data_IF_325790126582
#
_entry.id   IF_325790126582
#
_cell.length_a   1.000
_cell.length_b   1.000
_cell.length_c   1.000
_cell.angle_alpha   90.00
_cell.angle_beta   90.00
_cell.angle_gamma   90.00
#
_symmetry.space_group_name_H-M   'P 1'
#
loop_
_entity.id
_entity.type
_entity.pdbx_description
1 polymer ?
#
# COMPACT_ATOMS: atom_id res chain seq x y z
N UNK A 1 6.00 10.51 -45.13
CA UNK A 1 5.92 9.68 -43.67
C UNK A 1 5.33 8.72 -43.59
N UNK A 2 5.95 7.37 -43.31
CA UNK A 2 5.24 6.22 -43.44
C UNK A 2 4.40 5.92 -42.28
N UNK A 3 2.86 5.71 -42.36
CA UNK A 3 1.83 5.71 -41.16
C UNK A 3 2.35 4.39 -40.63
N UNK A 4 2.24 3.54 -41.08
CA UNK A 4 2.91 2.61 -40.30
C UNK A 4 4.29 2.02 -39.37
N UNK A 5 5.18 3.09 -40.17
CA UNK A 5 6.41 3.42 -38.86
C UNK A 5 5.60 4.51 -37.67
N UNK A 6 5.15 5.54 -38.57
CA UNK A 6 4.79 6.40 -36.99
C UNK A 6 3.35 5.24 -36.04
N UNK A 7 2.54 4.48 -36.39
CA UNK A 7 2.30 3.74 -35.64
C UNK A 7 2.90 3.01 -34.62
N UNK A 8 3.55 2.24 -36.04
CA UNK A 8 4.75 0.99 -34.73
C UNK A 8 5.91 1.81 -33.89
N UNK A 9 6.02 2.88 -34.18
CA UNK A 9 7.51 3.57 -33.27
C UNK A 9 6.25 4.07 -31.99
N UNK A 10 5.03 4.30 -31.91
CA UNK A 10 4.33 4.63 -30.86
C UNK A 10 3.40 3.34 -29.97
N UNK A 11 3.68 2.37 -30.94
CA UNK A 11 3.21 1.01 -30.11
C UNK A 11 4.60 0.74 -29.35
N UNK A 12 5.63 0.79 -30.23
CA UNK A 12 6.81 0.53 -29.15
C UNK A 12 7.28 1.40 -28.25
N UNK A 13 6.96 2.45 -28.34
CA UNK A 13 7.14 3.73 -26.93
C UNK A 13 6.08 3.22 -25.73
N UNK A 14 4.98 2.57 -25.72
CA UNK A 14 3.71 2.62 -25.44
C UNK A 14 4.31 0.85 -24.44
N UNK A 15 4.90 0.15 -25.35
CA UNK A 15 5.21 -0.92 -24.81
C UNK A 15 5.90 -0.83 -23.78
N UNK A 16 7.72 -0.12 -24.08
CA UNK A 16 8.73 -0.15 -23.36
C UNK A 16 8.33 0.81 -22.57
N UNK A 17 7.38 1.47 -22.12
CA UNK A 17 7.31 2.46 -20.82
C UNK A 17 6.34 1.87 -20.18
N UNK A 18 5.68 0.55 -20.56
CA UNK A 18 4.79 0.02 -19.66
C UNK A 18 5.49 -1.13 -19.04
N UNK A 19 6.41 -1.91 -19.89
CA UNK A 19 7.73 -2.67 -19.35
C UNK A 19 8.48 -2.25 -18.02
N UNK A 20 8.89 -0.93 -18.15
CA UNK A 20 9.56 -0.03 -17.24
C UNK A 20 9.09 -0.09 -16.01
N UNK A 21 7.70 0.53 -16.67
CA UNK A 21 6.57 0.22 -14.81
C UNK A 21 6.56 -0.59 -14.06
N UNK A 22 6.10 -1.87 -14.99
CA UNK A 22 6.18 -3.20 -14.01
C UNK A 22 7.70 -3.41 -13.63
N UNK A 23 8.39 -3.69 -14.13
CA UNK A 23 9.98 -3.30 -13.41
C UNK A 23 10.13 -2.85 -11.88
N UNK A 24 9.50 -1.47 -12.16
CA UNK A 24 9.79 -0.60 -11.19
C UNK A 24 8.85 -1.36 -10.00
N UNK A 25 7.48 -1.43 -10.40
CA UNK A 25 6.39 -2.38 -9.26
C UNK A 25 7.25 -3.39 -8.88
N UNK A 26 7.55 -4.51 -9.27
CA UNK A 26 7.98 -5.56 -8.96
C UNK A 26 9.60 -5.68 -7.68
N UNK A 27 10.38 -4.69 -8.63
CA UNK A 27 11.31 -3.93 -7.81
C UNK A 27 11.03 -3.34 -6.58
N UNK A 28 9.92 -2.78 -6.48
CA UNK A 28 9.26 -2.14 -5.45
C UNK A 28 8.71 -3.04 -4.75
N UNK A 29 7.72 -3.74 -4.85
CA UNK A 29 7.35 -5.27 -4.40
C UNK A 29 8.10 -6.25 -3.98
N UNK A 30 9.49 -6.62 -4.26
CA UNK A 30 10.34 -7.34 -3.94
C UNK A 30 11.29 -6.38 -2.87
N UNK A 31 11.15 -4.96 -2.73
CA UNK A 31 11.91 -4.38 -1.74
C UNK A 31 11.13 -4.44 -0.31
N UNK A 32 9.78 -4.40 -0.91
CA UNK A 32 9.05 -4.49 0.32
C UNK A 32 8.78 -6.08 0.78
N UNK A 33 8.91 -6.95 0.04
CA UNK A 33 8.56 -8.14 0.65
C UNK A 33 10.16 -8.27 1.47
N UNK A 34 11.11 -8.06 1.15
CA UNK A 34 12.41 -8.28 2.14
C UNK A 34 12.72 -7.90 3.06
N UNK A 35 12.37 -6.58 3.40
CA UNK A 35 12.10 -6.36 4.53
C UNK A 35 11.60 -7.17 6.02
N UNK A 36 12.81 -6.72 7.16
CA UNK A 36 12.51 -7.82 7.92
C UNK A 36 11.16 -8.06 8.55
N UNK A 37 10.70 -6.66 8.79
CA UNK A 37 9.31 -6.59 9.87
C UNK A 37 8.18 -7.49 8.83
N UNK A 38 8.14 -7.33 7.03
CA UNK A 38 7.34 -8.18 6.76
C UNK A 38 7.95 -9.96 6.88
N UNK A 39 9.01 -10.10 6.58
CA UNK A 39 8.97 -11.77 6.21
C UNK A 39 8.69 -12.27 8.27
N UNK A 40 8.79 -11.27 8.90
CA UNK A 40 8.58 -12.14 10.58
C UNK A 40 7.45 -11.79 10.31
N UNK A 41 6.27 -11.03 9.87
CA UNK A 41 4.40 -10.83 9.88
C UNK A 41 3.87 -12.38 9.12
N UNK A 42 5.11 -12.92 8.01
CA UNK A 42 4.72 -14.24 7.64
C UNK A 42 4.72 -15.58 8.59
N UNK A 43 5.96 -15.43 9.27
CA UNK A 43 6.14 -16.43 10.44
C UNK A 43 4.75 -16.76 11.51
N UNK A 44 4.91 -18.32 11.29
CA UNK A 44 3.64 -18.29 12.34
C UNK A 44 4.17 -17.57 13.81
N UNK A 45 2.98 -17.50 14.58
CA UNK A 45 3.09 -16.97 15.82
C UNK A 45 3.68 -17.42 16.72
N UNK A 46 4.70 -17.76 17.51
CA UNK A 46 5.01 -18.44 18.56
C UNK A 46 3.76 -18.50 19.78
N UNK A 47 3.15 -19.13 20.40
CA UNK A 47 2.34 -19.31 21.02
C UNK A 47 2.91 -19.53 22.46
N UNK A 48 2.61 -18.66 23.87
CA UNK A 48 2.95 -18.72 24.69
C UNK A 48 2.24 -18.90 26.08
N UNK A 49 1.83 -19.99 26.50
CA UNK A 49 1.18 -20.71 27.87
C UNK A 49 1.81 -20.03 29.35
N UNK A 50 3.00 -20.17 29.13
CA UNK A 50 3.60 -20.50 30.69
C UNK A 50 5.07 -19.08 30.47
N UNK A 51 5.24 -18.82 31.82
CA UNK A 51 6.63 -18.28 31.89
C UNK A 51 7.68 -18.35 31.43
N UNK A 52 8.07 -20.01 31.30
CA UNK A 52 9.27 -20.74 31.06
C UNK A 52 9.38 -19.88 29.25
N UNK A 53 8.28 -20.24 28.73
CA UNK A 53 7.73 -20.15 27.01
C UNK A 53 8.41 -18.94 27.23
N UNK A 54 7.37 -17.90 27.59
CA UNK A 54 8.00 -16.47 27.21
C UNK A 54 9.73 -15.71 28.05
N UNK A 55 9.88 -16.74 28.92
CA UNK A 55 11.28 -16.22 28.71
C UNK A 55 12.18 -16.98 27.45
N UNK A 56 12.22 -17.94 27.02
CA UNK A 56 12.51 -18.21 26.09
C UNK A 56 12.38 -17.74 25.12
N UNK A 57 10.71 -17.36 24.46
CA UNK A 57 10.63 -16.17 23.35
C UNK A 57 11.32 -14.79 23.58
N UNK A 58 11.70 -14.12 24.42
CA UNK A 58 11.93 -13.06 24.55
C UNK A 58 13.24 -12.73 23.78
N UNK A 59 13.98 -13.42 23.72
CA UNK A 59 15.24 -14.13 23.02
C UNK A 59 15.12 -14.32 21.21
N UNK A 60 14.08 -15.10 20.83
CA UNK A 60 14.04 -15.78 20.02
C UNK A 60 12.77 -15.65 18.87
N UNK A 61 11.80 -14.66 19.68
CA UNK A 61 10.49 -15.00 18.79
C UNK A 61 10.47 -13.28 18.82
N UNK A 62 10.04 -12.29 17.75
CA UNK A 62 9.34 -10.66 18.09
C UNK A 62 8.38 -10.83 18.09
N UNK A 63 7.69 -12.27 17.64
CA UNK A 63 5.79 -11.94 17.44
C UNK A 63 5.49 -13.38 18.17
N UNK A 64 4.72 -12.67 18.71
CA UNK A 64 3.78 -14.12 20.16
C UNK A 64 2.53 -13.90 20.01
N UNK A 65 1.82 -14.81 20.43
CA UNK A 65 0.59 -15.26 20.97
C UNK A 65 0.58 -15.33 22.57
N UNK A 66 0.28 -14.57 23.43
CA UNK A 66 0.40 -14.93 24.67
C UNK A 66 -0.99 -15.26 25.34
N UNK A 67 -1.18 -16.47 26.10
CA UNK A 67 -2.45 -16.71 26.81
C UNK A 67 -2.14 -16.21 28.07
N UNK A 68 -3.32 -15.81 28.97
CA UNK A 68 -3.12 -15.11 30.64
C UNK A 68 -4.27 -15.75 31.04
N UNK A 69 -3.67 -16.05 32.43
CA UNK A 69 -5.23 -16.33 33.35
C UNK A 69 -6.11 -15.71 33.52
N UNK A 70 -5.18 -14.46 34.02
CA UNK A 70 -6.20 -13.13 34.52
C UNK A 70 -5.58 -12.36 33.50
N UNK A 71 -6.26 -10.84 33.82
CA UNK A 71 -5.47 -9.98 33.05
C UNK A 71 -6.46 -8.28 33.55
N UNK A 72 -5.32 -7.50 34.06
CA UNK A 72 -6.01 -6.21 34.92
C UNK A 72 -5.76 -4.91 34.32
N UNK A 73 -6.71 -3.90 34.51
CA UNK A 73 -6.37 -2.72 33.95
C UNK A 73 -5.51 -1.87 35.40
N UNK A 74 -4.44 -1.27 34.65
CA UNK A 74 -3.30 -1.10 34.99
C UNK A 74 -3.54 0.92 35.63
N UNK A 75 -4.48 1.26 34.44
CA UNK A 75 -4.74 2.72 35.22
C UNK A 75 -4.01 3.68 33.97
N UNK A 76 -3.30 3.25 33.54
CA UNK A 76 -2.18 4.09 32.40
C UNK A 76 -2.85 3.55 30.60
N UNK A 77 -2.92 4.64 30.16
CA UNK A 77 -2.80 4.89 28.77
C UNK A 77 -2.62 5.15 27.42
N UNK A 78 -2.08 4.93 26.87
CA UNK A 78 -0.84 5.39 25.78
C UNK A 78 -1.65 6.42 25.02
N UNK A 79 -1.25 7.71 24.98
CA UNK A 79 -1.83 8.62 23.85
C UNK A 79 -1.36 8.71 22.65
N UNK A 80 -1.56 8.74 21.50
CA UNK A 80 -1.01 9.22 20.03
C UNK A 80 -1.97 10.48 19.72
N UNK A 81 -1.07 11.34 19.80
CA UNK A 81 -1.51 12.97 18.98
C UNK A 81 -2.97 13.22 20.07
N UNK A 82 -2.73 13.32 21.17
CA UNK A 82 -3.35 13.98 21.96
C UNK A 82 -5.09 13.21 22.24
N UNK A 83 -5.07 11.80 21.73
CA UNK A 83 -6.00 10.58 21.93
C UNK A 83 -5.45 9.47 22.85
N UNK A 84 -6.07 9.34 23.28
CA UNK A 84 -6.11 8.10 23.85
C UNK A 84 -6.74 6.66 23.06
N UNK A 85 -4.98 5.67 22.29
CA UNK A 85 -5.46 5.07 21.46
C UNK A 85 -5.48 3.26 22.05
N UNK A 86 -4.45 3.13 22.78
CA UNK A 86 -4.58 1.91 23.63
C UNK A 86 -4.22 2.14 25.29
N UNK A 87 -4.50 0.79 25.74
CA UNK A 87 -4.64 0.93 27.38
C UNK A 87 -3.44 -0.26 27.66
N UNK A 88 -2.82 0.71 29.11
CA UNK A 88 -1.58 -0.47 29.47
C UNK A 88 -2.41 -1.59 30.11
N UNK A 89 -2.00 -3.08 29.95
CA UNK A 89 -2.60 -4.31 30.83
C UNK A 89 -1.82 -4.50 31.32
N UNK A 90 -1.79 -5.36 31.95
CA UNK A 90 -0.99 -6.57 33.13
C UNK A 90 -1.54 -8.15 32.96
N UNK A 91 -1.07 -8.41 32.54
CA UNK A 91 -1.71 -10.40 32.20
C UNK A 91 -0.60 -10.88 33.32
N UNK A 92 -1.35 -12.05 33.72
CA UNK A 92 -1.23 -13.10 34.80
C UNK A 92 -0.48 -14.18 33.69
N UNK A 93 0.50 -14.33 34.10
CA UNK A 93 1.39 -15.59 33.20
C UNK A 93 1.84 -16.73 34.38
N UNK A 94 1.71 -17.35 34.82
CA UNK A 94 1.96 -18.09 35.85
C UNK A 94 2.76 -17.63 37.09
N UNK A 95 1.59 -16.24 37.78
CA UNK A 95 1.93 -15.61 38.63
C UNK A 95 2.96 -14.44 38.27
N UNK A 96 3.42 -14.34 37.02
CA UNK A 96 4.17 -12.86 36.75
C UNK A 96 3.49 -11.99 36.00
N UNK A 97 3.97 -11.06 36.21
CA UNK A 97 3.00 -9.76 35.77
C UNK A 97 3.76 -9.53 34.10
N UNK A 98 3.02 -9.81 33.20
CA UNK A 98 3.41 -8.78 31.63
C UNK A 98 3.02 -7.94 31.45
N UNK A 99 3.56 -6.48 31.58
CA UNK A 99 2.25 -5.33 31.29
C UNK A 99 2.58 -5.38 28.92
N UNK A 100 1.30 -5.14 29.08
CA UNK A 100 1.16 -4.98 27.28
C UNK A 100 0.88 -3.79 27.01
N UNK A 101 0.79 -3.01 25.88
CA UNK A 101 0.42 -1.96 25.66
C UNK A 101 -0.91 -2.75 24.28
N UNK A 102 -2.02 -2.48 24.92
CA UNK A 102 -3.45 -3.22 23.91
C UNK A 102 -4.07 -2.19 23.10
N UNK A 103 -4.54 -2.27 22.39
CA UNK A 103 -5.55 -1.60 21.52
C UNK A 103 -6.81 -1.23 22.39
N UNK A 104 -7.45 -0.23 22.47
CA UNK A 104 -8.34 0.11 23.34
C UNK A 104 -9.78 -0.97 23.26
N UNK A 105 -10.08 -1.10 21.63
CA UNK A 105 -11.25 -1.80 21.14
C UNK A 105 -10.77 -3.38 22.05
N UNK A 106 -9.58 -3.97 21.80
CA UNK A 106 -8.94 -5.16 22.12
C UNK A 106 -8.56 -5.29 23.68
N UNK A 107 -8.61 -4.30 24.44
CA UNK A 107 -8.57 -4.48 25.86
C UNK A 107 -9.71 -4.65 26.43
N UNK A 108 -10.56 -4.08 26.14
CA UNK A 108 -12.17 -4.32 26.47
C UNK A 108 -12.12 -5.47 26.92
N UNK A 109 -12.47 -6.69 25.31
CA UNK A 109 -12.28 -7.67 25.16
C UNK A 109 -11.77 -8.88 26.09
N UNK A 110 -10.66 -8.32 26.06
CA UNK A 110 -9.25 -9.27 27.26
C UNK A 110 -10.06 -8.80 29.05
N UNK A 111 -10.66 -8.01 29.59
CA UNK A 111 -10.82 -7.33 30.55
C UNK A 111 -12.30 -8.02 30.69
N UNK A 112 -13.14 -8.08 29.92
CA UNK A 112 -14.78 -8.58 30.00
C UNK A 112 -14.38 -10.13 29.85
N UNK A 113 -13.02 -10.51 29.64
CA UNK A 113 -13.41 -11.82 29.66
C UNK A 113 -13.11 -13.14 28.13
N UNK A 114 -13.81 -11.98 27.34
CA UNK A 114 -14.32 -12.66 26.04
C UNK A 114 -12.83 -12.84 25.22
N UNK A 115 -11.74 -12.61 25.37
CA UNK A 115 -10.78 -13.04 25.03
C UNK A 115 -9.77 -12.82 26.18
N UNK A 116 -8.75 -14.39 26.22
CA UNK A 116 -7.74 -15.02 27.15
C UNK A 116 -6.68 -15.31 25.94
N UNK A 117 -6.17 -14.56 25.23
CA UNK A 117 -5.09 -14.05 24.08
C UNK A 117 -4.72 -13.06 24.00
N UNK A 118 -3.62 -12.48 24.04
CA UNK A 118 -3.51 -11.40 22.90
C UNK A 118 -1.72 -11.88 21.70
N UNK A 119 -1.66 -10.83 21.19
CA UNK A 119 -0.74 -11.31 19.94
C UNK A 119 -0.39 -9.88 19.85
N UNK A 120 1.10 -9.45 19.80
CA UNK A 120 1.62 -8.61 19.92
C UNK A 120 3.19 -8.99 19.57
N UNK A 121 3.98 -7.91 19.62
CA UNK A 121 6.09 -8.00 19.68
C UNK A 121 5.87 -8.14 21.30
N UNK A 122 6.70 -8.35 21.27
CA UNK A 122 7.92 -8.07 22.46
C UNK A 122 9.00 -7.54 22.25
N UNK A 123 8.66 -6.48 22.97
CA UNK A 123 10.28 -5.54 23.03
C UNK A 123 10.58 -4.95 24.53
N UNK A 124 11.06 -4.42 24.44
CA UNK A 124 12.29 -3.67 25.59
C UNK A 124 11.26 -2.50 25.99
N UNK A 125 11.21 -2.15 27.27
CA UNK A 125 10.45 -0.58 27.45
C UNK A 125 11.46 0.20 27.32
N UNK A 126 11.15 1.22 26.47
CA UNK A 126 12.03 2.41 26.55
C UNK A 126 11.17 3.68 26.05
N UNK A 127 11.80 5.18 26.41
CA UNK A 127 11.09 6.18 26.79
C UNK A 127 9.78 6.23 27.35
N UNK A 128 8.63 6.89 26.82
CA UNK A 128 7.71 7.14 28.09
C UNK A 128 7.12 5.59 28.65
N UNK A 129 7.50 4.74 27.85
CA UNK A 129 6.61 3.63 27.94
C UNK A 129 7.25 3.34 29.10
N UNK A 130 8.47 3.24 29.35
CA UNK A 130 9.62 2.61 30.34
C UNK A 130 8.83 3.70 31.62
N UNK A 131 8.96 4.90 31.97
CA UNK A 131 8.32 5.42 32.41
C UNK A 131 7.27 4.98 33.21
N UNK A 132 6.08 5.05 32.41
CA UNK A 132 4.93 4.34 32.83
C UNK A 132 4.81 2.99 33.81
N UNK A 133 5.88 2.29 32.92
CA UNK A 133 6.05 0.74 33.93
C UNK A 133 6.57 1.04 34.94
N UNK A 134 7.35 1.86 35.65
CA UNK A 134 7.88 1.91 36.36
C UNK A 134 7.33 2.32 37.60
N UNK A 135 7.03 3.54 36.84
CA UNK A 135 5.26 3.85 38.38
C UNK A 135 4.36 3.16 38.63
N UNK A 136 3.74 2.60 37.27
CA UNK A 136 2.84 1.39 38.00
C UNK A 136 3.67 0.18 38.45
N UNK A 137 4.68 -0.32 38.23
CA UNK A 137 5.96 -1.46 39.52
C UNK A 137 5.74 -0.39 41.31
N UNK A 138 5.92 0.70 41.11
CA UNK A 138 5.92 1.56 42.16
C UNK A 138 5.06 1.77 42.69
N UNK A 139 3.81 2.30 42.24
CA UNK A 139 2.72 2.11 43.09
C UNK A 139 1.92 0.72 42.93
N UNK A 140 2.40 -0.48 42.26
CA UNK A 140 1.91 -1.82 43.09
C UNK A 140 2.56 -2.23 44.42
N UNK A 141 4.06 -2.10 44.19
CA UNK A 141 4.74 -1.94 45.26
C UNK A 141 4.17 -1.34 46.44
N UNK A 142 4.16 -0.16 46.26
CA UNK A 142 3.97 0.59 47.71
C UNK A 142 2.26 0.33 48.25
N UNK A 143 1.48 -0.66 47.49
CA UNK A 143 0.19 -0.94 47.65
C UNK A 143 0.07 -2.27 48.38
N UNK A 144 1.58 -2.95 48.37
CA UNK A 144 1.40 -3.91 48.98
C UNK A 144 2.83 -4.37 49.93
N UNK A 145 3.54 -3.51 49.85
CA UNK A 145 4.44 -3.06 51.16
C UNK A 145 4.67 -3.69 52.37
N UNK A 146 3.82 -3.84 52.91
CA UNK A 146 2.97 -3.77 54.32
C UNK A 146 2.94 -5.48 54.43
N UNK A 147 2.59 -6.36 53.47
CA UNK A 147 2.30 -7.69 53.43
C UNK A 147 3.22 -8.70 53.29
N UNK A 148 4.39 -7.75 52.14
CA UNK A 148 4.99 -8.87 51.43
C UNK A 148 6.64 -8.06 51.13
N UNK A 149 7.64 -8.80 50.58
CA UNK A 149 8.97 -7.57 50.88
C UNK A 149 9.16 -6.88 49.27
N UNK A 150 9.63 -5.85 48.98
CA UNK A 150 9.84 -5.34 48.11
C UNK A 150 10.42 -5.70 46.75
N UNK A 151 11.24 -6.94 47.04
CA UNK A 151 12.33 -7.32 46.38
C UNK A 151 11.57 -8.60 45.70
N UNK A 152 10.86 -8.99 46.47
CA UNK A 152 9.56 -10.11 45.60
C UNK A 152 8.60 -9.63 44.69
N UNK A 153 8.43 -8.50 45.43
CA UNK A 153 7.27 -7.85 44.63
C UNK A 153 7.55 -7.39 42.83
N UNK A 154 8.90 -6.95 43.19
CA UNK A 154 9.56 -6.29 41.87
C UNK A 154 9.59 -7.41 41.02
N UNK A 155 10.44 -8.66 41.83
CA UNK A 155 10.68 -9.93 40.99
C UNK A 155 9.20 -10.64 40.28
N UNK A 156 8.15 -9.90 40.43
CA UNK A 156 7.14 -10.76 39.53
C UNK A 156 7.16 -9.63 38.43
N UNK A 157 7.46 -8.97 37.90
CA UNK A 157 7.49 -8.12 36.60
C UNK A 157 8.29 -8.21 36.03
N UNK A 158 8.00 -8.80 34.64
CA UNK A 158 8.97 -9.39 33.57
C UNK A 158 9.31 -8.01 32.73
N UNK A 159 10.81 -7.68 32.64
CA UNK A 159 11.06 -6.35 32.18
C UNK A 159 11.31 -6.34 30.92
N UNK A 160 10.21 -6.81 29.70
CA UNK A 160 9.69 -6.52 28.88
C UNK A 160 8.42 -6.43 28.25
N UNK A 161 7.75 -5.79 27.24
CA UNK A 161 6.48 -5.31 27.08
C UNK A 161 6.23 -6.26 26.13
N UNK A 162 4.81 -6.55 26.05
CA UNK A 162 3.92 -6.81 24.54
C UNK A 162 3.07 -5.63 24.14
N UNK A 163 3.74 -5.41 23.07
CA UNK A 163 3.14 -4.33 21.84
C UNK A 163 1.98 -5.13 20.97
N UNK A 164 1.15 -4.44 21.20
CA UNK A 164 -0.27 -5.20 20.73
C UNK A 164 -0.40 -3.84 19.68
N UNK A 165 -0.42 -2.86 19.93
CA UNK A 165 -1.03 -1.67 19.26
C UNK A 165 -0.27 -1.01 18.06
N UNK A 166 1.37 -1.28 17.80
CA UNK A 166 1.88 -1.13 16.95
C UNK A 166 2.11 -2.60 16.14
N UNK A 167 2.06 -3.27 16.54
CA UNK A 167 1.75 -4.94 15.77
C UNK A 167 0.43 -4.92 14.76
N UNK A 168 -0.56 -4.95 15.48
CA UNK A 168 -1.67 -4.60 14.30
C UNK A 168 -1.76 -3.46 13.38
N UNK A 169 -1.34 -2.23 13.63
CA UNK A 169 -1.21 -0.68 12.70
C UNK A 169 -0.29 -1.38 11.78
N UNK A 170 1.22 -1.51 12.00
CA UNK A 170 2.52 -2.16 11.19
C UNK A 170 1.78 -3.33 9.93
N UNK A 171 1.10 -4.11 10.36
CA UNK A 171 1.11 -5.11 9.80
C UNK A 171 -0.61 -4.99 8.53
N UNK A 172 -1.45 -4.05 9.32
CA UNK A 172 -2.43 -3.76 8.18
C UNK A 172 -2.26 -2.64 7.50
N UNK A 173 -0.88 -1.85 7.42
CA UNK A 173 -0.75 -1.00 6.57
C UNK A 173 0.11 -1.73 5.67
N UNK A 174 1.04 -2.40 5.72
CA UNK A 174 1.90 -3.35 4.99
C UNK A 174 1.01 -4.07 3.80
N UNK A 175 0.04 -4.83 4.65
CA UNK A 175 -1.03 -5.42 3.61
C UNK A 175 -1.89 -5.20 2.57
N UNK A 176 -2.11 -3.88 2.93
CA UNK A 176 -2.87 -2.87 2.41
C UNK A 176 -1.69 -1.95 0.97
N UNK A 177 -0.66 -2.02 1.31
CA UNK A 177 0.44 -1.48 0.08
C UNK A 177 0.55 -2.76 -0.60
N UNK A 178 0.83 -3.74 -0.35
CA UNK A 178 1.27 -5.15 -1.08
C UNK A 178 -0.43 -5.26 -1.66
N UNK A 179 -1.39 -5.34 -1.23
CA UNK A 179 -2.58 -5.88 -1.91
C UNK A 179 -2.91 -4.72 -3.38
N UNK A 180 -2.51 -3.34 -2.89
CA UNK A 180 -2.59 -2.35 -3.86
C UNK A 180 -1.59 -2.13 -4.82
N UNK A 181 -0.25 -2.50 -5.01
CA UNK A 181 0.19 -2.67 -5.86
C UNK A 181 0.05 -4.22 -6.60
N UNK A 182 -0.24 -4.72 -5.71
CA UNK A 182 -0.60 -6.06 -6.70
C UNK A 182 -1.97 -6.29 -8.10
N UNK A 183 -2.76 -4.84 -7.15
CA UNK A 183 -4.09 -4.75 -8.47
C UNK A 183 -3.58 -4.25 -9.43
N UNK A 184 -2.48 -2.94 -8.80
CA UNK A 184 -2.22 -1.82 -9.71
C UNK A 184 -1.28 -2.58 -10.74
N UNK A 185 -1.14 -3.80 -10.28
CA UNK A 185 0.24 -4.32 -11.89
C UNK A 185 -0.75 -5.57 -12.31
N UNK A 186 -1.75 -5.98 -11.75
CA UNK A 186 -2.53 -6.76 -12.69
C UNK A 186 -3.64 -5.75 -13.55
N UNK A 187 -4.32 -4.73 -12.97
CA UNK A 187 -5.02 -3.73 -14.06
C UNK A 187 -3.97 -3.14 -15.15
N UNK A 188 -2.75 -3.05 -15.13
CA UNK A 188 -1.61 -2.72 -15.93
C UNK A 188 -1.27 -3.57 -16.89
N UNK A 189 -1.33 -5.05 -16.68
CA UNK A 189 -1.20 -5.82 -17.27
C UNK A 189 -2.58 -6.18 -18.35
N UNK A 190 -3.47 -6.27 -17.61
CA UNK A 190 -4.47 -6.43 -18.39
C UNK A 190 -5.00 -5.23 -19.67
N UNK A 191 -4.79 -4.15 -19.19
CA UNK A 191 -4.56 -2.57 -20.16
C UNK A 191 -3.47 -2.89 -21.39
N UNK A 192 -2.06 -3.95 -21.20
CA UNK A 192 -1.14 -3.90 -22.06
C UNK A 192 -1.98 -4.93 -23.06
N UNK A 193 -2.40 -5.86 -22.17
CA UNK A 193 -3.01 -7.23 -23.30
C UNK A 193 -4.23 -6.66 -24.11
N UNK A 194 -5.01 -5.91 -23.73
CA UNK A 194 -5.91 -5.04 -24.80
C UNK A 194 -5.39 -3.83 -25.07
N UNK A 195 -4.17 -3.41 -24.77
CA UNK A 195 -4.17 -2.03 -26.34
C UNK A 195 -2.65 -2.75 -26.60
N UNK A 196 -2.31 -3.67 -26.81
CA UNK A 196 -1.00 -4.45 -28.15
C UNK A 196 -1.81 -5.01 -29.54
N UNK A 197 -2.92 -6.01 -29.48
CA UNK A 197 -3.67 -5.68 -30.54
C UNK A 197 -4.34 -4.78 -31.23
N UNK A 198 -4.77 -3.31 -30.67
CA UNK A 198 -5.22 -2.68 -31.07
C UNK A 198 -4.00 -1.78 -31.62
N UNK A 199 -3.12 -1.74 -31.59
CA UNK A 199 -2.26 -0.72 -31.73
C UNK A 199 -1.26 -1.77 -33.15
N UNK A 200 -0.85 -2.82 -32.97
CA UNK A 200 -0.68 -3.86 -34.11
C UNK A 200 -1.45 -3.79 -34.90
N UNK A 201 -2.65 -4.01 -34.99
CA UNK A 201 -3.98 -3.44 -36.37
C UNK A 201 -4.88 -2.72 -35.94
N UNK A 202 -4.53 -1.26 -36.80
CA UNK A 202 -5.16 -0.11 -35.75
C UNK A 202 -6.42 -0.23 -37.28
N UNK A 203 -6.08 -0.86 -38.28
CA UNK A 203 -6.98 -0.45 -39.32
C UNK A 203 -8.03 -1.58 -39.34
N UNK A 204 -8.10 -2.51 -38.32
CA UNK A 204 -9.13 -3.51 -38.51
C UNK A 204 -10.93 -3.21 -38.38
N UNK A 205 -11.04 -1.77 -37.52
CA UNK A 205 -12.30 -1.35 -37.88
C UNK A 205 -12.47 -0.44 -38.80
N UNK A 206 -11.54 -0.13 -39.77
CA UNK A 206 -11.85 1.15 -40.57
C UNK A 206 -12.31 0.15 -41.87
N UNK A 207 -13.32 -0.96 -41.54
CA UNK A 207 -14.06 -1.03 -43.07
C UNK A 207 -13.48 -2.08 -44.34
N UNK A 208 -12.36 -2.93 -43.69
CA UNK A 208 -11.46 -4.04 -44.73
C UNK A 208 -10.37 -3.63 -45.33
N UNK A 209 -9.71 -3.92 -46.00
CA UNK A 209 -8.00 -3.85 -46.46
C UNK A 209 -8.24 -2.64 -47.53
N UNK A 210 -8.73 -2.77 -48.19
CA UNK A 210 -8.97 -1.51 -49.16
C UNK A 210 -9.39 -0.04 -48.67
N UNK A 211 -9.71 0.17 -47.82
CA UNK A 211 -9.96 1.08 -47.37
C UNK A 211 -8.86 1.46 -46.07
N UNK A 212 -8.10 0.69 -45.85
CA UNK A 212 -6.85 0.70 -44.77
C UNK A 212 -6.04 1.24 -45.27
N UNK A 213 -6.02 0.37 -47.18
CA UNK A 213 -4.59 1.09 -48.08
C UNK A 213 -4.66 2.54 -48.14
N UNK A 214 -5.97 2.78 -48.67
CA UNK A 214 -6.48 4.37 -49.14
C UNK A 214 -6.09 5.23 -48.03
N UNK A 215 -6.44 4.72 -46.89
CA UNK A 215 -6.22 5.64 -45.35
C UNK A 215 -4.49 6.06 -45.49
N UNK A 216 -3.70 4.96 -45.48
CA UNK A 216 -2.59 4.54 -45.52
C UNK A 216 -1.80 5.38 -46.88
N UNK A 217 -2.09 5.07 -48.16
CA UNK A 217 -1.77 5.63 -49.43
C UNK A 217 -1.48 7.14 -48.94
N UNK A 218 -3.10 8.55 -48.60
CA UNK A 218 -3.15 9.24 -48.41
C UNK A 218 -2.31 9.71 -47.05
N UNK A 219 -2.46 9.73 -46.19
CA UNK A 219 -1.09 10.10 -45.22
C UNK A 219 0.20 9.92 -45.95
N UNK A 220 0.97 8.98 -46.39
CA UNK A 220 1.84 8.81 -47.23
C UNK A 220 2.53 10.00 -48.36
N UNK A 221 1.51 10.01 -49.06
CA UNK A 221 1.64 10.50 -50.40
C UNK A 221 1.32 12.52 -50.38
N UNK A 222 0.60 12.79 -49.26
CA UNK A 222 0.37 14.15 -49.23
C UNK A 222 1.11 15.04 -48.30
N UNK A 223 0.76 16.65 -48.31
CA UNK A 223 1.76 16.96 -47.68
C UNK A 223 0.04 17.33 -46.68
N UNK A 224 1.06 17.28 -45.32
CA UNK A 224 -0.03 17.59 -44.39
C UNK A 224 -0.17 19.46 -44.31
N UNK A 225 -1.96 19.38 -44.39
CA UNK A 225 -2.31 21.09 -43.86
C UNK A 225 -1.72 21.36 -42.72
N UNK A 226 -1.86 20.40 -41.46
CA UNK A 226 -1.60 20.75 -40.26
C UNK A 226 -0.72 19.14 -39.42
N UNK A 227 0.39 19.56 -39.14
CA UNK A 227 0.86 18.68 -38.42
C UNK A 227 1.24 18.97 -37.00
N UNK A 228 1.00 18.13 -35.78
CA UNK A 228 2.18 18.00 -34.61
C UNK A 228 2.49 16.96 -34.18
N UNK A 229 2.74 16.43 -33.15
CA UNK A 229 3.37 14.95 -32.22
C UNK A 229 2.24 13.98 -32.74
N UNK A 230 1.30 14.93 -32.32
CA UNK A 230 -0.23 13.64 -32.16
C UNK A 230 -0.94 13.63 -33.22
N UNK A 231 -1.42 14.75 -34.35
CA UNK A 231 -1.80 14.84 -35.00
C UNK A 231 -1.33 15.67 -36.21
N UNK A 232 -1.94 14.69 -37.47
CA UNK A 232 -1.64 15.00 -38.67
C UNK A 232 -3.45 15.19 -39.25
N UNK A 233 -3.52 16.21 -40.20
CA UNK A 233 -4.59 16.58 -40.91
C UNK A 233 -4.27 16.52 -42.46
N UNK A 234 -4.60 15.86 -43.62
CA UNK A 234 -4.84 15.91 -44.86
C UNK A 234 -6.02 16.13 -45.53
N UNK A 235 -5.97 16.26 -46.66
CA UNK A 235 -7.35 17.18 -47.28
C UNK A 235 -8.27 16.63 -46.73
N UNK A 236 -8.26 15.32 -46.93
CA UNK A 236 -10.04 14.36 -46.42
C UNK A 236 -10.12 14.11 -44.93
N UNK A 237 -8.73 13.64 -43.90
CA UNK A 237 -8.67 12.81 -43.02
C UNK A 237 -8.11 13.67 -42.21
N UNK A 238 -8.17 13.30 -40.29
CA UNK A 238 -7.60 13.44 -39.26
C UNK A 238 -7.22 12.52 -38.87
N UNK A 239 -5.97 12.50 -38.54
CA UNK A 239 -4.97 11.14 -37.86
C UNK A 239 -4.74 12.40 -36.41
N UNK A 240 -5.13 11.30 -35.40
CA UNK A 240 -4.90 11.33 -33.69
C UNK A 240 -4.18 9.94 -33.41
N UNK A 241 -3.19 10.05 -33.13
CA UNK A 241 -2.19 8.99 -33.10
C UNK A 241 -0.82 9.08 -31.97
N UNK A 242 -1.68 8.36 -30.70
CA UNK A 242 -1.36 8.39 -29.63
C UNK A 242 -0.34 6.65 -29.03
N UNK A 243 0.52 7.29 -27.94
CA UNK A 243 1.08 5.71 -27.98
C UNK A 243 0.39 4.41 -27.32
N UNK A 244 -0.97 4.89 -27.08
CA UNK A 244 -1.87 3.50 -26.85
C UNK A 244 -3.22 3.71 -27.93
N UNK A 245 -3.32 4.92 -28.78
CA UNK A 245 -4.65 5.25 -29.51
C UNK A 245 -4.42 5.72 -30.84
N UNK A 246 -5.23 5.02 -32.04
CA UNK A 246 -5.35 4.86 -33.38
C UNK A 246 -6.58 6.02 -33.49
N UNK A 247 -6.75 6.95 -34.06
CA UNK A 247 -8.10 7.47 -34.28
C UNK A 247 -8.25 8.28 -35.74
N UNK A 248 -9.05 7.63 -36.72
CA UNK A 248 -8.38 8.70 -38.29
C UNK A 248 -10.41 8.35 -38.26
N UNK A 249 -10.69 10.05 -38.72
CA UNK A 249 -12.27 10.26 -39.07
C UNK A 249 -12.24 11.44 -40.32
N UNK A 250 -12.60 11.22 -40.83
CA UNK A 250 -12.98 12.32 -42.46
C UNK A 250 -13.44 13.53 -41.50
N UNK A 251 -12.46 14.83 -42.51
CA UNK A 251 -12.76 15.86 -42.36
C UNK A 251 -14.24 16.55 -42.58
N UNK A 252 -14.72 15.88 -43.55
CA UNK A 252 -16.73 15.98 -43.72
C UNK A 252 -17.59 15.73 -42.17
N UNK A 253 -16.92 14.79 -41.63
CA UNK A 253 -17.65 14.74 -40.34
C UNK A 253 -17.47 15.47 -39.15
N UNK A 254 -16.27 16.27 -39.38
CA UNK A 254 -15.90 17.42 -38.74
C UNK A 254 -16.79 18.57 -37.90
N UNK A 255 -17.54 18.53 -37.05
CA UNK A 255 -18.80 19.50 -36.58
C UNK A 255 -17.86 21.02 -36.16
N UNK A 256 -17.19 20.51 -35.11
CA UNK A 256 -16.53 21.94 -34.68
C UNK A 256 -15.30 21.70 -33.91
N UNK A 257 -14.47 22.93 -33.91
CA UNK A 257 -13.30 22.71 -33.31
C UNK A 257 -12.66 24.40 -32.41
N UNK A 258 -12.02 23.59 -31.07
CA UNK A 258 -11.75 24.34 -30.28
C UNK A 258 -10.11 24.55 -29.68
N UNK A 259 -9.56 25.65 -28.98
CA UNK A 259 -8.51 25.52 -28.70
C UNK A 259 -8.99 25.54 -27.04
N UNK A 260 -8.20 24.94 -26.48
CA UNK A 260 -9.13 24.99 -24.98
C UNK A 260 -7.17 25.38 -24.18
N UNK A 261 -7.20 26.64 -23.60
CA UNK A 261 -6.14 26.97 -22.67
C UNK A 261 -6.46 27.15 -21.15
N UNK A 262 -5.96 25.89 -20.39
CA UNK A 262 -6.68 26.11 -18.80
C UNK A 262 -5.35 26.70 -18.12
N UNK A 263 -5.30 27.87 -17.89
CA UNK A 263 -4.42 28.83 -16.39
C UNK A 263 -4.71 27.93 -15.31
N UNK A 264 -3.54 26.89 -14.84
CA UNK A 264 -4.37 26.75 -13.18
C UNK A 264 -2.32 27.03 -12.75
N UNK A 265 -2.94 27.81 -11.53
CA UNK A 265 -1.94 28.55 -10.14
C UNK A 265 -0.28 29.03 -11.26
N UNK A 266 -0.21 30.51 -12.22
CA UNK A 266 0.71 30.66 -12.84
C UNK A 266 1.46 29.83 -13.72
N UNK A 267 0.86 28.74 -13.87
CA UNK A 267 1.26 28.48 -15.38
C UNK A 267 0.38 27.85 -16.40
N UNK A 268 0.25 28.06 -17.46
CA UNK A 268 -0.41 28.15 -18.26
C UNK A 268 -0.41 26.41 -19.18
N UNK A 269 -1.06 25.47 -18.70
CA UNK A 269 -1.25 24.49 -19.21
C UNK A 269 -1.82 24.20 -20.68
N UNK A 270 -1.07 23.92 -21.67
CA UNK A 270 -1.87 23.40 -22.98
C UNK A 270 -2.56 22.10 -22.60
N UNK A 271 -3.68 22.10 -22.21
CA UNK A 271 -4.87 21.03 -22.32
C UNK A 271 -5.06 20.29 -23.40
N UNK A 272 -5.45 20.49 -24.45
CA UNK A 272 -5.39 19.81 -25.58
C UNK A 272 -6.53 20.90 -26.61
N UNK A 273 -6.61 19.95 -27.81
CA UNK A 273 -7.84 20.67 -29.12
C UNK A 273 -8.66 19.40 -28.83
N UNK A 274 -10.17 20.11 -28.45
CA UNK A 274 -10.81 19.41 -28.48
C UNK A 274 -11.60 19.27 -30.08
N UNK A 275 -11.86 17.84 -30.42
CA UNK A 275 -12.84 18.07 -31.53
C UNK A 275 -13.99 17.08 -31.58
N UNK A 276 -15.04 17.27 -32.14
CA UNK A 276 -16.21 16.64 -32.14
C UNK A 276 -16.86 16.05 -33.92
N UNK A 277 -17.00 15.13 -33.34
CA UNK A 277 -17.17 14.43 -34.74
C UNK A 277 -18.49 13.69 -34.72
#
# INVERSE_FOLDING_TARGET
MNLKEVIQKRAKNYIMLNIGLIIICALLFGFIITRKSVTESFKPVTEIHTYDELNVARYNSKYVRVYFEDAYETGYVYNYDGKTVAEYIDFDIDGYSLVGIVKKDEAKKIIDGSKKYVEGRLEKFTGENKSAFDEYVKDYVNKYKDEYDESELKSIFVPIQLNNYDYQSSIGGMYFVLIALAVITVVWIINIVITIPKLKNPFKKFGGEDEASRLIDEFDKEKFKYQTKLLYITDNYFYYITNFKVEIKELKDLKWMYFRNVKQNFVTTYIGTVFAF
#
